data_IF_571953869003
#
_entry.id   IF_571953869003
#
_cell.length_a   1.000
_cell.length_b   1.000
_cell.length_c   1.000
_cell.angle_alpha   90.00
_cell.angle_beta   90.00
_cell.angle_gamma   90.00
#
_symmetry.space_group_name_H-M   'P 1'
#
loop_
_entity.id
_entity.type
_entity.pdbx_description
1 polymer ?
#
# COMPACT_ATOMS: atom_id res chain seq x y z
N UNK A 1 2.00 -34.35 12.26
CA UNK A 1 1.66 -33.13 11.21
C UNK A 1 2.64 -33.66 10.01
N UNK A 2 3.22 -33.29 9.38
CA UNK A 2 3.97 -33.20 8.07
C UNK A 2 3.71 -31.81 7.58
N UNK A 3 5.39 -31.03 7.22
CA UNK A 3 5.46 -30.00 6.51
C UNK A 3 4.67 -30.05 5.68
N UNK A 4 4.07 -28.75 5.57
CA UNK A 4 3.34 -28.42 3.88
C UNK A 4 4.17 -28.18 2.73
N UNK A 5 3.56 -28.86 1.83
CA UNK A 5 4.45 -28.69 0.40
C UNK A 5 3.87 -27.23 0.44
N UNK A 6 5.45 -26.99 -0.23
CA UNK A 6 5.16 -25.38 -1.10
C UNK A 6 6.02 -25.50 -2.25
N UNK A 7 5.08 -25.37 -3.50
CA UNK A 7 5.24 -25.22 -4.91
C UNK A 7 7.10 -24.06 -5.07
N UNK A 8 7.84 -24.93 -5.78
CA UNK A 8 9.11 -23.71 -6.30
C UNK A 8 8.21 -22.37 -6.57
N UNK A 9 8.95 -21.11 -6.69
CA UNK A 9 8.57 -20.05 -7.02
C UNK A 9 9.73 -19.71 -8.30
N UNK A 10 9.53 -19.68 -9.94
CA UNK A 10 10.19 -19.07 -10.49
C UNK A 10 10.50 -17.57 -10.24
N UNK A 11 12.17 -17.28 -10.20
CA UNK A 11 12.27 -15.66 -9.83
C UNK A 11 11.88 -14.90 -10.77
N UNK A 12 11.54 -15.63 -11.70
CA UNK A 12 11.10 -14.76 -13.10
C UNK A 12 9.60 -13.94 -13.17
N UNK A 13 8.80 -15.19 -12.30
CA UNK A 13 7.33 -15.26 -12.35
C UNK A 13 7.21 -13.62 -11.28
N UNK A 14 8.08 -13.71 -10.32
CA UNK A 14 8.01 -12.92 -8.46
C UNK A 14 7.12 -11.77 -9.22
N UNK A 15 7.55 -10.55 -9.96
CA UNK A 15 6.87 -9.59 -9.96
C UNK A 15 5.43 -9.85 -9.91
N UNK A 16 4.99 -10.84 -11.25
CA UNK A 16 3.35 -10.87 -11.84
C UNK A 16 2.73 -11.38 -10.55
N UNK A 17 3.02 -12.15 -9.63
CA UNK A 17 2.94 -13.24 -8.17
C UNK A 17 2.22 -12.14 -7.59
N UNK A 18 3.30 -11.10 -7.34
CA UNK A 18 3.83 -10.26 -6.25
C UNK A 18 2.12 -9.03 -6.45
N UNK A 19 2.06 -8.83 -8.07
CA UNK A 19 0.83 -7.62 -8.24
C UNK A 19 0.16 -8.56 -8.70
N UNK A 20 -0.24 -10.00 -8.82
CA UNK A 20 -1.58 -10.84 -8.54
C UNK A 20 -1.87 -10.70 -6.64
N UNK A 21 -1.28 -11.08 -6.06
CA UNK A 21 -1.54 -10.93 -4.87
C UNK A 21 -1.99 -9.67 -3.91
N UNK A 22 -1.53 -8.28 -4.86
CA UNK A 22 -2.11 -7.06 -4.43
C UNK A 22 -3.27 -7.19 -4.76
N UNK A 23 -3.39 -7.25 -5.92
CA UNK A 23 -5.14 -7.26 -6.70
C UNK A 23 -5.72 -8.20 -6.20
N UNK A 24 -5.42 -9.20 -5.68
CA UNK A 24 -6.56 -10.18 -5.05
C UNK A 24 -6.70 -9.82 -3.94
N UNK A 25 -5.91 -9.44 -2.64
CA UNK A 25 -5.86 -8.54 -1.80
C UNK A 25 -6.65 -7.55 -1.37
N UNK A 26 -6.76 -6.44 -2.22
CA UNK A 26 -7.09 -5.20 -2.46
C UNK A 26 -6.71 -4.10 -0.96
N UNK A 27 -7.21 -4.32 0.00
CA UNK A 27 -6.55 -3.79 1.55
C UNK A 27 -5.37 -3.92 1.88
N UNK A 28 -4.31 -3.02 2.10
CA UNK A 28 -3.54 -3.60 2.87
C UNK A 28 -3.34 -2.94 4.44
N UNK A 29 -2.53 -4.03 4.91
CA UNK A 29 -2.20 -3.31 6.53
C UNK A 29 -1.06 -2.02 5.96
N UNK A 30 -1.06 -0.48 6.32
CA UNK A 30 -0.20 0.19 6.29
C UNK A 30 0.35 0.38 7.86
N UNK A 31 1.50 0.64 8.10
CA UNK A 31 2.34 1.04 9.13
C UNK A 31 2.87 2.41 9.18
N UNK A 32 2.72 2.78 9.94
CA UNK A 32 3.60 4.00 10.19
C UNK A 32 4.05 4.50 12.04
N UNK A 33 5.04 5.48 11.69
CA UNK A 33 5.40 5.56 13.42
C UNK A 33 4.99 7.05 14.31
N UNK A 34 4.42 6.66 15.60
CA UNK A 34 3.82 7.34 16.25
C UNK A 34 5.26 8.04 17.27
N UNK A 35 5.96 8.50 16.80
CA UNK A 35 7.31 8.83 17.88
C UNK A 35 7.92 7.41 17.34
N UNK A 36 8.58 6.21 18.69
CA UNK A 36 8.85 5.52 19.09
C UNK A 36 7.58 4.18 18.38
N UNK A 37 6.67 4.74 18.64
CA UNK A 37 5.65 3.58 18.66
C UNK A 37 4.98 2.93 17.19
N UNK A 38 5.02 1.86 16.78
CA UNK A 38 4.39 1.56 15.71
C UNK A 38 3.06 1.46 15.46
N UNK A 39 2.14 2.11 14.51
CA UNK A 39 0.69 2.00 14.17
C UNK A 39 0.32 1.16 13.05
N UNK A 40 -0.32 0.62 13.35
CA UNK A 40 -0.81 -0.24 11.81
C UNK A 40 -2.34 0.08 11.95
N UNK A 41 -2.99 0.02 10.58
CA UNK A 41 -4.67 0.15 10.38
C UNK A 41 -4.60 -0.62 9.09
N UNK A 42 -6.29 -1.20 8.40
CA UNK A 42 -6.02 -1.45 7.09
C UNK A 42 -6.92 0.46 6.55
N UNK A 43 -6.32 0.32 4.95
CA UNK A 43 -6.29 1.30 4.47
C UNK A 43 -7.10 0.96 2.77
N UNK A 44 -7.79 1.67 2.38
CA UNK A 44 -8.84 1.06 0.72
C UNK A 44 -7.58 2.17 -0.31
N UNK A 45 -6.40 1.89 -0.64
CA UNK A 45 -5.91 2.70 -1.90
C UNK A 45 -7.13 3.05 -3.10
N UNK A 46 -6.58 4.12 -2.93
CA UNK A 46 -7.24 5.14 -4.52
C UNK A 46 -7.05 5.22 -5.74
N UNK A 47 -5.74 4.45 -5.67
CA UNK A 47 -4.89 4.00 -6.96
C UNK A 47 -3.34 3.08 -6.68
N UNK A 48 -3.54 2.51 -7.75
CA UNK A 48 -2.30 1.12 -7.38
C UNK A 48 -1.92 1.44 -8.41
N UNK A 49 -0.72 1.71 -8.83
CA UNK A 49 0.32 1.86 -10.24
C UNK A 49 1.51 0.76 -9.86
N UNK A 50 1.66 -0.09 -10.48
CA UNK A 50 2.61 -1.41 -10.32
C UNK A 50 2.79 -1.37 -8.57
N UNK A 51 3.97 -0.88 -7.83
CA UNK A 51 4.07 -1.04 -6.26
C UNK A 51 3.98 0.38 -6.18
N UNK A 52 3.87 1.16 -6.49
CA UNK A 52 3.26 2.44 -6.04
C UNK A 52 1.87 2.74 -5.77
N UNK A 53 1.49 2.96 -4.46
CA UNK A 53 0.43 3.08 -3.65
C UNK A 53 -0.45 4.28 -3.37
N UNK A 54 -1.34 4.64 -3.71
CA UNK A 54 -1.91 6.34 -3.38
C UNK A 54 -3.22 5.87 -2.28
N UNK A 55 -3.35 6.81 -1.83
CA UNK A 55 -3.86 6.47 -0.41
C UNK A 55 -4.45 7.79 0.00
N UNK A 56 -5.68 8.06 0.45
CA UNK A 56 -6.89 9.15 0.60
C UNK A 56 -6.54 8.89 2.25
N UNK A 57 -6.69 10.43 2.87
CA UNK A 57 -6.67 10.59 3.96
C UNK A 57 -7.54 11.81 4.69
N UNK A 58 -8.25 11.92 5.65
CA UNK A 58 -8.86 12.90 5.80
C UNK A 58 -7.56 13.26 7.26
N UNK A 59 -7.56 15.05 6.50
CA UNK A 59 -5.89 15.59 7.22
C UNK A 59 -6.24 15.58 8.72
N UNK A 60 -7.17 15.62 9.70
CA UNK A 60 -7.77 15.14 10.72
C UNK A 60 -7.25 14.19 11.49
N UNK A 61 -6.92 13.61 10.73
CA UNK A 61 -6.43 11.51 11.54
C UNK A 61 -5.39 11.53 11.47
N UNK A 62 -4.71 10.54 12.84
CA UNK A 62 -3.72 10.75 13.18
C UNK A 62 -2.15 10.42 12.35
N UNK A 63 -2.67 9.60 11.11
CA UNK A 63 -1.90 9.38 9.98
C UNK A 63 -1.16 10.69 9.60
N UNK A 64 -1.83 11.73 9.40
CA UNK A 64 -1.09 12.95 9.25
C UNK A 64 0.05 13.18 9.75
N UNK A 65 -0.39 13.67 11.11
CA UNK A 65 0.74 13.97 11.94
C UNK A 65 2.21 13.05 12.37
N UNK A 66 1.56 11.57 11.72
CA UNK A 66 2.84 11.04 12.04
C UNK A 66 3.91 10.69 11.03
N UNK A 67 2.96 10.78 9.41
CA UNK A 67 3.84 10.73 8.22
C UNK A 67 4.34 11.59 8.32
N UNK A 68 3.71 13.16 8.72
CA UNK A 68 4.48 14.63 8.94
C UNK A 68 5.97 14.36 9.68
N UNK A 69 5.77 13.93 10.76
CA UNK A 69 7.06 13.50 11.60
C UNK A 69 8.01 12.86 10.68
N UNK A 70 7.21 11.40 10.52
CA UNK A 70 8.07 10.12 9.77
C UNK A 70 7.32 9.52 8.48
N UNK A 71 8.02 10.60 7.40
CA UNK A 71 7.61 9.67 6.29
C UNK A 71 7.51 8.43 6.20
N UNK A 72 8.55 7.47 6.44
CA UNK A 72 8.68 6.47 6.55
C UNK A 72 7.46 5.20 6.74
N UNK A 73 7.34 4.19 5.82
CA UNK A 73 6.14 3.63 6.22
C UNK A 73 6.47 1.69 5.40
N UNK A 74 4.99 1.06 5.57
CA UNK A 74 5.34 0.10 5.52
C UNK A 74 4.02 -0.64 5.14
N UNK A 75 3.51 -1.72 4.27
CA UNK A 75 2.03 -1.84 3.54
C UNK A 75 2.94 -3.27 3.37
N UNK A 76 1.46 -4.15 4.26
CA UNK A 76 1.24 -5.57 4.10
C UNK A 76 0.06 -5.81 3.10
N UNK A 77 0.06 -7.13 2.03
CA UNK A 77 -0.85 -7.39 1.38
C UNK A 77 -0.56 -8.89 1.80
N UNK A 78 -1.98 -9.23 2.21
CA UNK A 78 -2.46 -10.85 2.21
C UNK A 78 -3.43 -10.76 1.32
N UNK A 79 -3.08 -11.89 0.76
CA UNK A 79 -4.67 -12.56 0.09
C UNK A 79 -5.46 -13.64 0.41
N UNK A 80 -6.51 -14.05 0.33
CA UNK A 80 -6.77 -14.91 0.66
C UNK A 80 -6.26 -16.58 0.65
N UNK A 81 -5.42 -17.11 0.08
CA UNK A 81 -4.10 -18.00 0.22
C UNK A 81 -2.93 -17.67 0.60
N UNK A 82 -3.01 -16.46 1.51
CA UNK A 82 -2.16 -16.08 2.56
C UNK A 82 -0.70 -16.06 1.96
N UNK A 83 -0.49 -15.62 0.55
CA UNK A 83 0.45 -15.10 0.16
C UNK A 83 0.92 -13.71 -0.06
N UNK A 84 1.92 -13.17 0.47
CA UNK A 84 2.27 -12.51 0.85
C UNK A 84 3.30 -10.99 -0.18
N UNK A 85 2.73 -9.93 -0.10
CA UNK A 85 3.65 -8.52 -0.42
C UNK A 85 3.74 -7.50 0.69
N UNK A 86 4.87 -7.17 1.01
CA UNK A 86 5.13 -6.06 1.60
C UNK A 86 6.17 -4.91 1.06
N UNK A 87 5.29 -3.74 0.87
CA UNK A 87 6.37 -2.80 0.47
C UNK A 87 6.82 -2.05 1.41
N UNK A 88 7.92 -1.69 1.69
CA UNK A 88 8.57 -0.69 2.15
C UNK A 88 8.99 0.53 1.58
N UNK A 89 8.52 1.85 1.85
CA UNK A 89 8.44 2.51 1.36
C UNK A 89 8.69 4.37 2.01
N UNK A 90 8.29 5.30 1.26
CA UNK A 90 8.31 6.81 1.67
C UNK A 90 6.84 7.38 1.45
N UNK A 91 5.69 7.74 1.77
CA UNK A 91 4.77 8.39 2.33
C UNK A 91 4.92 10.10 1.67
N UNK A 92 4.54 10.22 0.51
CA UNK A 92 4.52 11.64 -0.12
C UNK A 92 3.04 12.43 0.04
N UNK A 93 3.22 13.77 0.20
CA UNK A 93 1.98 14.21 -0.11
C UNK A 93 2.01 14.61 -1.54
N UNK A 94 0.88 13.80 -2.60
CA UNK A 94 0.61 13.98 -3.57
C UNK A 94 0.06 15.84 -4.19
N UNK A 95 0.90 16.41 -4.55
CA UNK A 95 0.77 17.75 -5.35
C UNK A 95 0.54 17.75 -6.35
N UNK A 96 0.58 16.84 -7.68
CA UNK A 96 0.34 16.85 -9.05
C UNK A 96 -1.24 17.08 -9.49
N UNK A 97 -1.29 17.95 -9.77
CA UNK A 97 -2.57 18.40 -9.73
C UNK A 97 -3.75 17.60 -11.25
N UNK A 98 -2.95 17.84 -11.92
CA UNK A 98 -3.39 16.67 -13.45
C UNK A 98 -3.87 15.31 -12.69
N UNK A 99 -2.87 14.74 -11.75
CA UNK A 99 -2.78 13.30 -11.08
C UNK A 99 -4.05 13.40 -10.21
N UNK A 100 -4.02 13.81 -9.40
CA UNK A 100 -5.17 14.30 -8.19
C UNK A 100 -6.55 14.47 -9.14
N UNK A 101 -7.02 15.22 -10.08
CA UNK A 101 -7.95 14.82 -10.90
C UNK A 101 -8.39 14.04 -11.23
N UNK A 102 -7.56 13.18 -12.13
CA UNK A 102 -7.71 11.97 -12.46
C UNK A 102 -8.29 10.86 -11.37
N UNK A 103 -7.27 10.86 -10.16
CA UNK A 103 -7.84 10.22 -8.86
C UNK A 103 -9.46 10.54 -8.48
N UNK A 104 -9.30 11.65 -7.94
CA UNK A 104 -10.90 12.17 -7.73
C UNK A 104 -11.66 11.72 -8.80
N UNK A 105 -11.69 11.78 -10.24
CA UNK A 105 -12.94 11.11 -11.40
C UNK A 105 -12.89 9.80 -11.45
N UNK A 106 -12.05 9.34 -11.22
CA UNK A 106 -12.41 7.78 -10.64
C UNK A 106 -12.49 7.10 -9.57
N UNK A 107 -12.99 7.83 -8.68
CA UNK A 107 -13.18 7.10 -7.15
C UNK A 107 -14.47 7.75 -6.58
N UNK A 108 -16.00 7.14 -7.32
CA UNK A 108 -17.25 8.22 -6.59
C UNK A 108 -17.11 8.08 -4.89
N UNK A 109 -16.54 7.39 -4.49
CA UNK A 109 -16.92 7.42 -2.50
C UNK A 109 -15.97 8.51 -2.50
N UNK A 110 -14.89 8.89 -3.16
CA UNK A 110 -14.25 9.85 -2.26
C UNK A 110 -14.92 10.94 -2.95
N UNK A 111 -15.39 11.62 -3.76
CA UNK A 111 -16.64 11.84 -4.31
C UNK A 111 -17.65 12.41 -3.39
N UNK A 112 -18.17 11.21 -3.16
CA UNK A 112 -19.30 11.23 -2.46
C UNK A 112 -19.23 11.88 -1.06
N UNK A 113 -18.15 11.48 -0.20
CA UNK A 113 -17.60 11.65 1.21
C UNK A 113 -16.72 13.49 1.54
N UNK A 114 -16.01 13.73 0.52
CA UNK A 114 -15.52 15.18 0.53
C UNK A 114 -16.04 16.49 -0.71
N UNK A 115 -17.12 15.88 -1.38
CA UNK A 115 -17.65 16.72 -2.19
C UNK A 115 -17.02 17.69 -3.58
N UNK A 116 -15.54 18.16 -3.08
CA UNK A 116 -14.65 18.74 -3.79
C UNK A 116 -13.44 18.22 -3.54
N UNK A 117 -12.48 18.38 -4.73
CA UNK A 117 -11.29 17.92 -4.71
C UNK A 117 -10.24 18.85 -4.00
N UNK A 118 -10.64 20.49 -3.79
CA UNK A 118 -10.41 21.60 -3.06
C UNK A 118 -10.69 21.45 -1.76
N UNK A 119 -11.56 20.32 -1.37
CA UNK A 119 -11.82 20.55 0.84
C UNK A 119 -10.10 19.92 0.98
N UNK A 120 -10.49 20.64 2.04
CA UNK A 120 -8.91 21.11 2.93
C UNK A 120 -8.87 19.87 3.63
N UNK A 121 -9.84 18.97 3.75
CA UNK A 121 -9.39 18.17 4.63
C UNK A 121 -8.98 16.61 4.02
N UNK A 122 -9.29 16.88 2.61
CA UNK A 122 -8.51 15.56 1.67
C UNK A 122 -6.91 15.85 1.90
N UNK A 123 -6.33 14.76 2.16
CA UNK A 123 -4.77 14.85 1.65
C UNK A 123 -4.90 13.52 0.77
N UNK A 124 -3.81 12.78 -0.02
CA UNK A 124 -3.58 11.92 -1.16
C UNK A 124 -2.21 11.97 -0.51
N UNK A 125 -1.77 10.54 0.03
CA UNK A 125 -0.33 10.19 -0.06
C UNK A 125 -0.10 9.49 -1.63
N UNK A 126 1.11 9.52 -2.02
CA UNK A 126 1.71 8.73 -2.79
C UNK A 126 3.02 7.68 -2.01
N UNK A 127 2.74 6.51 -1.79
CA UNK A 127 4.12 5.52 -1.26
C UNK A 127 4.60 5.35 -2.26
N UNK A 128 5.92 5.37 -2.43
CA UNK A 128 6.70 5.25 -3.05
C UNK A 128 7.53 4.71 -2.73
N UNK A 129 8.01 2.90 -3.72
CA UNK A 129 8.30 1.61 -3.03
C UNK A 129 9.75 2.09 -3.09
N UNK A 130 10.41 1.38 -2.32
CA UNK A 130 12.34 1.40 -1.98
C UNK A 130 12.36 -0.18 -1.61
N UNK A 131 12.00 -0.53 -1.22
CA UNK A 131 11.74 -2.66 -1.43
C UNK A 131 10.28 -3.28 -1.28
N UNK A 132 10.31 -4.26 -2.23
CA UNK A 132 9.30 -4.93 -2.41
C UNK A 132 9.63 -6.71 -2.30
N UNK A 133 8.96 -7.18 -1.15
CA UNK A 133 9.09 -8.63 -1.09
C UNK A 133 7.84 -9.41 -1.17
N UNK A 134 8.15 -10.70 -1.66
CA UNK A 134 7.19 -11.15 -2.15
C UNK A 134 7.21 -12.89 -1.33
N UNK A 135 6.32 -13.17 -0.40
CA UNK A 135 6.45 -14.67 -0.14
C UNK A 135 5.43 -15.53 -0.30
N UNK A 136 5.37 -16.69 -0.79
CA UNK A 136 4.29 -17.52 -1.12
C UNK A 136 4.16 -18.16 0.47
N UNK A 137 2.67 -18.43 0.95
CA UNK A 137 3.14 -19.20 1.85
C UNK A 137 3.14 -20.33 2.25
N UNK A 138 3.73 -20.77 3.79
CA UNK A 138 4.84 -21.51 4.40
C UNK A 138 6.29 -21.86 3.50
N UNK A 139 6.43 -20.94 2.46
CA UNK A 139 7.83 -20.76 1.63
C UNK A 139 8.73 -20.77 3.02
N UNK A 140 8.40 -19.52 3.67
CA UNK A 140 9.38 -18.95 4.87
C UNK A 140 10.55 -18.39 4.33
N UNK A 141 10.17 -17.82 3.26
CA UNK A 141 11.39 -17.15 2.52
C UNK A 141 11.03 -15.83 1.43
N UNK A 142 11.26 -14.68 1.76
CA UNK A 142 10.80 -13.58 0.79
C UNK A 142 11.51 -13.45 -0.50
N UNK A 143 11.22 -13.49 -1.58
CA UNK A 143 11.78 -12.91 -3.21
C UNK A 143 11.73 -11.41 -3.19
N UNK A 144 12.63 -10.66 -3.53
CA UNK A 144 12.88 -9.64 -3.71
C UNK A 144 11.92 -9.20 -4.88
N UNK A 145 11.51 -8.41 -5.33
CA UNK A 145 10.85 -8.06 -6.42
C UNK A 145 12.01 -6.67 -7.08
N UNK A 146 12.30 -6.58 -8.47
CA UNK A 146 13.35 -5.61 -8.87
C UNK A 146 12.16 -4.26 -8.74
N UNK A 147 12.60 -3.58 -8.77
CA UNK A 147 12.20 -1.85 -9.09
C UNK A 147 12.72 -1.24 -10.20
#
# INVERSE_FOLDING_TARGET
MSKPHVPPVDPAEVPALALATIKAAKFPMLATMDGDQPRLRPVSPVRTEGFTIYVANLRRYGKTAEIAANPKVELCYCDADHHQVRITGVAEVLTDRPLLEEIWASNPLLRAYLGSLDNPELIIYRIVPNQVRYMREWALEYFEVPL
#
